data_IF_840717180297
#
_entry.id   IF_840717180297
#
_cell.length_a   1.000
_cell.length_b   1.000
_cell.length_c   1.000
_cell.angle_alpha   90.00
_cell.angle_beta   90.00
_cell.angle_gamma   90.00
#
_symmetry.space_group_name_H-M   'P 1'
#
loop_
_entity.id
_entity.type
_entity.pdbx_description
1 polymer ?
#
# COMPACT_ATOMS: atom_id res chain seq x y z
N UNK A 1 -12.23 11.76 4.32
CA UNK A 1 -10.74 11.53 4.85
C UNK A 1 -10.47 9.71 4.08
N UNK A 2 -9.33 9.78 3.34
CA UNK A 2 -9.10 8.53 3.06
C UNK A 2 -7.82 8.19 4.07
N UNK A 3 -8.41 6.43 4.60
CA UNK A 3 -7.62 5.50 5.59
C UNK A 3 -6.86 4.95 5.12
N UNK A 4 -5.44 4.82 6.19
CA UNK A 4 -4.23 4.05 5.59
C UNK A 4 -4.91 2.79 4.72
N UNK A 5 -5.75 2.16 5.12
CA UNK A 5 -6.34 0.86 4.47
C UNK A 5 -7.34 1.31 3.12
N UNK A 6 -7.54 2.37 3.18
CA UNK A 6 -8.17 2.17 1.54
C UNK A 6 -7.15 2.90 0.83
N UNK A 7 -5.89 3.30 1.00
CA UNK A 7 -4.80 3.50 0.57
C UNK A 7 -4.10 2.38 0.20
N UNK A 8 -4.27 1.20 1.26
CA UNK A 8 -3.70 0.18 0.69
C UNK A 8 -4.04 -0.66 0.07
N UNK A 9 -5.87 -0.73 -0.35
CA UNK A 9 -6.85 -1.31 -1.48
C UNK A 9 -6.40 -0.58 -2.43
N UNK A 10 -6.49 0.28 -2.57
CA UNK A 10 -6.25 1.58 -3.76
C UNK A 10 -4.95 0.73 -4.75
N UNK A 11 -4.23 0.72 -3.74
CA UNK A 11 -2.43 0.80 -3.94
C UNK A 11 -2.27 -0.78 -4.89
N UNK A 12 -3.51 -1.77 -4.05
CA UNK A 12 -3.37 -2.92 -4.74
C UNK A 12 -3.85 -3.48 -5.70
N UNK A 13 -5.42 -2.49 -6.21
CA UNK A 13 -5.64 -2.45 -7.17
C UNK A 13 -5.36 -1.81 -8.69
N UNK A 14 -4.36 -0.58 -8.14
CA UNK A 14 -3.27 0.22 -9.27
C UNK A 14 -2.08 -0.91 -9.68
N UNK A 15 -1.59 -2.05 -8.61
CA UNK A 15 -0.60 -2.33 -8.74
C UNK A 15 -1.46 -3.72 -9.89
N UNK A 16 -2.43 -4.95 -9.58
CA UNK A 16 -3.42 -5.26 -10.41
C UNK A 16 -3.13 -5.05 -11.68
N UNK A 17 -3.78 -3.63 -11.91
CA UNK A 17 -3.78 -3.32 -12.93
C UNK A 17 -2.59 -2.89 -13.73
N UNK A 18 -1.56 -2.41 -13.46
CA UNK A 18 -0.43 -2.79 -14.04
C UNK A 18 0.81 -3.91 -14.26
N UNK A 19 0.54 -5.07 -13.50
CA UNK A 19 0.75 -5.83 -13.76
C UNK A 19 0.15 -6.43 -14.94
N UNK A 20 -1.27 -6.07 -15.33
CA UNK A 20 -2.31 -6.38 -16.31
C UNK A 20 -1.66 -5.65 -17.74
N UNK A 21 -1.36 -4.56 -17.48
CA UNK A 21 -0.56 -3.72 -18.64
C UNK A 21 0.43 -3.64 -19.06
N UNK A 22 1.56 -4.73 -18.37
CA UNK A 22 2.67 -4.72 -18.16
C UNK A 22 3.95 -3.49 -18.38
N UNK A 23 3.18 -2.96 -17.22
CA UNK A 23 4.29 -1.67 -16.75
C UNK A 23 4.90 -1.91 -15.77
N UNK A 24 5.95 -2.24 -16.29
CA UNK A 24 7.17 -2.88 -15.24
C UNK A 24 7.61 -1.79 -14.05
N UNK A 25 7.71 -0.54 -14.60
CA UNK A 25 7.78 1.11 -13.53
C UNK A 25 6.57 1.07 -12.76
N UNK A 26 5.38 1.03 -13.34
CA UNK A 26 4.36 1.43 -12.48
C UNK A 26 4.19 -0.02 -11.45
N UNK A 27 4.32 -1.19 -11.54
CA UNK A 27 4.41 -2.85 -10.83
C UNK A 27 5.55 -2.13 -9.78
N UNK A 28 6.45 -1.48 -10.02
CA UNK A 28 8.18 -1.73 -9.04
C UNK A 28 7.73 -0.14 -8.01
N UNK A 29 6.79 0.80 -8.68
CA UNK A 29 6.80 1.34 -7.85
C UNK A 29 5.20 1.75 -6.62
N UNK A 30 4.38 0.80 -7.21
CA UNK A 30 3.52 0.27 -6.54
C UNK A 30 3.53 -0.60 -5.61
N UNK A 31 4.98 -1.59 -5.65
CA UNK A 31 4.98 -2.14 -4.53
C UNK A 31 5.85 -1.79 -3.86
N UNK A 32 6.58 -0.71 -3.66
CA UNK A 32 7.57 -0.06 -3.04
C UNK A 32 6.47 0.55 -2.10
N UNK A 33 5.51 1.67 -2.77
CA UNK A 33 4.51 2.30 -2.31
C UNK A 33 3.33 1.14 -1.30
N UNK A 34 3.40 0.03 -1.89
CA UNK A 34 2.40 -0.99 -0.83
C UNK A 34 3.49 -1.27 0.26
N UNK A 35 4.74 -1.05 0.33
CA UNK A 35 5.14 -1.87 1.21
C UNK A 35 5.48 -0.65 2.60
N UNK A 36 5.93 0.50 2.12
CA UNK A 36 5.58 1.58 2.86
C UNK A 36 4.21 1.53 3.84
N UNK A 37 3.01 1.24 2.87
CA UNK A 37 1.97 1.27 3.53
C UNK A 37 1.50 0.39 4.85
N UNK A 38 2.22 -0.97 4.61
CA UNK A 38 1.83 -2.10 5.47
C UNK A 38 2.54 -1.34 6.56
N UNK A 39 3.92 -0.97 6.14
CA UNK A 39 4.92 -0.48 7.74
C UNK A 39 4.23 0.81 8.49
N UNK A 40 3.32 1.60 7.66
CA UNK A 40 2.59 2.76 8.54
C UNK A 40 2.03 2.17 9.48
N UNK A 41 0.72 0.77 9.07
CA UNK A 41 -0.23 0.45 9.51
C UNK A 41 0.51 -0.58 10.51
N UNK A 42 1.34 -1.12 10.71
CA UNK A 42 1.84 -1.76 11.79
C UNK A 42 2.42 -1.07 12.96
N UNK A 43 3.16 -0.15 12.40
CA UNK A 43 3.33 0.99 13.12
C UNK A 43 2.23 1.90 13.85
N UNK A 44 1.27 2.15 13.22
CA UNK A 44 -0.23 2.71 14.16
C UNK A 44 -0.57 1.45 14.62
N UNK A 45 -0.30 0.09 14.71
CA UNK A 45 -1.37 -0.60 15.05
C UNK A 45 -0.07 -1.12 16.42
N UNK A 46 1.11 -0.94 16.48
CA UNK A 46 2.01 -0.84 17.59
C UNK A 46 1.64 0.24 18.77
N UNK A 47 1.27 1.28 17.73
CA UNK A 47 1.10 2.57 19.16
C UNK A 47 0.08 2.32 19.69
N UNK A 48 -1.29 2.11 19.45
CA UNK A 48 -2.48 1.65 19.41
C UNK A 48 -2.42 0.36 20.46
N UNK A 49 -1.40 -0.35 20.61
CA UNK A 49 -1.08 -1.28 21.70
C UNK A 49 -0.42 -0.78 22.58
N UNK A 50 0.31 0.21 22.61
CA UNK A 50 1.00 0.56 23.75
C UNK A 50 0.54 1.82 24.48
N UNK A 51 -0.60 1.97 23.94
CA UNK A 51 -1.75 3.04 24.71
C UNK A 51 -3.14 2.17 25.71
#
# INVERSE_FOLDING_TARGET
MTTLKDQLDNCQYLLARARIAGDDDAVRRFSERRELLVRQLASLRSHLRAV
#
